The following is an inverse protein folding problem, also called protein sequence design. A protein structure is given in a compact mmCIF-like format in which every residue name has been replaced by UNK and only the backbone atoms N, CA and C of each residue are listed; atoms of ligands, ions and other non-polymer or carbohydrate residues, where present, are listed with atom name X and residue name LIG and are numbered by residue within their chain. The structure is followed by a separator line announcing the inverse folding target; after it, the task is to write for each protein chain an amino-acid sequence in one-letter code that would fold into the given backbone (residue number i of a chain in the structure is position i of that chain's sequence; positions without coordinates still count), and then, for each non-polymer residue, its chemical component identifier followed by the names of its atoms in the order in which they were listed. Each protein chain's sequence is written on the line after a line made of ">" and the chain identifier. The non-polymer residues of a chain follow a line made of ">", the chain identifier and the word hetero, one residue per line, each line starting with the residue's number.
data_IF_042852332392
#
_entry.id   IF_042852332392
#
_cell.length_a   1.000
_cell.length_b   1.000
_cell.length_c   1.000
_cell.angle_alpha   90.00
_cell.angle_beta   90.00
_cell.angle_gamma   90.00
#
_symmetry.space_group_name_H-M   'P 1'
#
loop_
_entity.id
_entity.type
_entity.pdbx_description
1 polymer ?
#
# COMPACT_ATOMS: atom_id res chain seq x y z
N UNK A 1 -13.86 2.82 1.67
CA UNK A 1 -13.91 3.71 0.20
C UNK A 1 -14.87 3.31 -0.58
N UNK A 2 -14.45 1.75 -1.11
CA UNK A 2 -14.91 1.04 -2.82
C UNK A 2 -16.07 0.46 -2.40
N UNK A 3 -16.94 0.45 -0.91
CA UNK A 3 -18.11 -0.12 -1.32
C UNK A 3 -18.92 1.02 -1.23
N UNK A 4 -18.79 2.13 -1.22
CA UNK A 4 -19.43 3.33 -1.12
C UNK A 4 -20.05 3.40 -2.46
N UNK A 5 -18.55 3.28 -3.52
CA UNK A 5 -18.70 3.74 -4.83
C UNK A 5 -19.10 2.55 -5.23
N UNK A 6 -19.47 1.30 -4.92
CA UNK A 6 -20.28 0.34 -5.32
C UNK A 6 -21.82 0.40 -5.35
N UNK A 7 -22.06 0.73 -3.78
CA UNK A 7 -23.31 1.16 -3.44
C UNK A 7 -24.11 2.37 -4.31
N UNK A 8 -22.96 3.11 -4.64
CA UNK A 8 -23.56 4.19 -5.94
C UNK A 8 -23.70 3.70 -7.15
N UNK A 9 -23.49 2.47 -7.33
CA UNK A 9 -23.59 2.02 -8.56
C UNK A 9 -22.11 1.86 -9.43
N UNK A 10 -21.33 1.67 -8.75
CA UNK A 10 -19.49 1.89 -9.08
C UNK A 10 -19.48 0.65 -9.79
N UNK A 11 -18.23 0.17 -10.45
CA UNK A 11 -17.73 -0.93 -11.17
C UNK A 11 -17.44 -2.05 -9.85
N UNK A 12 -17.25 -3.07 -10.09
CA UNK A 12 -16.87 -4.41 -9.45
C UNK A 12 -14.97 -4.06 -8.50
N UNK A 13 -14.24 -3.94 -9.90
CA UNK A 13 -13.01 -3.22 -9.78
C UNK A 13 -12.75 -2.08 -9.76
N UNK A 14 -11.30 -1.70 -9.07
CA UNK A 14 -10.66 -2.12 -8.33
C UNK A 14 -11.06 -2.70 -6.89
N UNK A 15 -10.25 -3.55 -6.47
CA UNK A 15 -10.80 -4.14 -4.92
C UNK A 15 -9.46 -4.16 -4.29
N UNK A 16 -9.55 -3.37 -2.72
CA UNK A 16 -8.28 -3.26 -2.04
C UNK A 16 -7.82 -4.97 -1.78
N UNK A 17 -6.95 -5.23 -1.80
CA UNK A 17 -6.16 -5.81 -1.14
C UNK A 17 -4.96 -5.80 -0.11
N UNK A 18 -5.25 -6.30 1.14
CA UNK A 18 -4.73 -5.50 2.00
C UNK A 18 -3.28 -6.50 1.92
N UNK A 19 -2.68 -5.45 2.36
CA UNK A 19 -0.66 -6.27 2.51
C UNK A 19 0.08 -5.80 3.39
N UNK A 20 0.69 -6.83 4.74
CA UNK A 20 0.73 -6.32 5.95
C UNK A 20 2.33 -6.14 5.57
N UNK A 21 2.82 -5.13 6.19
CA UNK A 21 3.97 -4.46 6.48
C UNK A 21 4.63 -4.82 7.96
N UNK A 22 5.62 -5.29 8.56
CA UNK A 22 6.52 -5.71 9.65
C UNK A 22 7.38 -4.95 9.82
N UNK A 23 7.37 -4.15 10.94
CA UNK A 23 8.74 -3.34 11.18
C UNK A 23 8.91 -3.69 12.98
N UNK A 24 10.23 -3.64 12.35
CA UNK A 24 10.96 -3.35 14.29
C UNK A 24 11.40 -2.09 14.48
N UNK A 25 11.96 -2.12 16.16
CA UNK A 25 12.56 -0.73 16.13
C UNK A 25 14.15 -1.55 16.79
N UNK A 26 15.10 -0.72 16.18
CA UNK A 26 16.44 -1.16 16.45
C UNK A 26 16.97 -0.60 17.69
N UNK A 27 17.72 -1.45 18.48
CA UNK A 27 17.93 -1.04 20.15
C UNK A 27 18.73 0.15 20.24
N UNK A 28 18.46 0.95 21.38
CA UNK A 28 18.59 2.03 21.25
C UNK A 28 20.39 2.25 21.18
N UNK A 29 21.45 1.34 21.32
CA UNK A 29 22.95 1.69 21.38
C UNK A 29 23.05 1.33 19.34
N UNK A 30 21.91 1.58 18.35
CA UNK A 30 22.15 1.47 16.62
C UNK A 30 21.42 2.60 16.43
N UNK A 31 20.72 3.63 17.31
CA UNK A 31 19.57 4.56 16.69
C UNK A 31 20.68 5.86 16.19
N UNK A 32 22.15 5.72 16.38
CA UNK A 32 23.08 6.95 15.55
C UNK A 32 23.50 6.45 14.50
N UNK A 33 23.80 5.10 13.88
CA UNK A 33 24.54 4.49 12.73
C UNK A 33 24.04 5.30 11.60
N UNK A 34 23.03 6.25 11.07
CA UNK A 34 23.07 6.50 9.72
C UNK A 34 21.81 7.98 10.70
N UNK A 35 21.90 8.97 10.00
CA UNK A 35 21.57 10.39 9.75
C UNK A 35 19.77 10.80 9.09
N UNK A 36 19.81 9.61 8.13
CA UNK A 36 19.07 9.28 7.68
C UNK A 36 18.12 7.90 6.44
N UNK A 37 17.70 8.06 6.00
CA UNK A 37 16.84 6.99 5.33
C UNK A 37 17.70 6.34 4.72
N UNK A 38 17.79 5.04 4.92
CA UNK A 38 18.60 3.90 4.03
C UNK A 38 17.43 3.15 3.17
N UNK A 39 17.50 3.14 1.61
CA UNK A 39 16.77 2.18 1.27
C UNK A 39 17.77 1.21 0.09
N UNK A 40 17.77 -0.06 0.31
CA UNK A 40 18.18 -0.66 -0.99
C UNK A 40 17.59 -0.31 -2.26
N UNK A 41 18.36 -1.28 -3.75
CA UNK A 41 17.87 -0.67 -4.79
C UNK A 41 17.08 -1.31 -4.72
N UNK A 42 15.94 -1.36 -5.40
CA UNK A 42 14.43 -2.76 -5.41
C UNK A 42 15.41 -3.80 -6.98
N UNK A 43 14.97 -4.53 -6.25
CA UNK A 43 14.75 -6.27 -7.60
C UNK A 43 13.94 -5.92 -8.44
N UNK A 44 13.94 -5.94 -9.80
CA UNK A 44 12.49 -5.83 -10.21
C UNK A 44 12.12 -7.53 -10.16
N UNK A 45 12.81 -8.33 -9.93
CA UNK A 45 11.98 -9.99 -9.57
C UNK A 45 11.61 -10.12 -8.23
N UNK A 46 11.97 -9.27 -7.18
CA UNK A 46 11.56 -9.00 -5.73
C UNK A 46 11.26 -7.34 -5.18
N UNK A 47 9.73 -7.05 -5.62
CA UNK A 47 9.96 -5.45 -5.31
C UNK A 47 9.63 -5.37 -4.07
N UNK A 48 9.18 -6.00 -3.10
CA UNK A 48 9.36 -5.93 -1.80
C UNK A 48 10.62 -6.80 -0.92
N UNK A 49 11.47 -7.26 -1.56
CA UNK A 49 12.62 -7.98 -0.69
C UNK A 49 13.49 -6.45 -0.76
N UNK A 50 13.37 -6.04 0.52
CA UNK A 50 14.30 -4.79 1.09
C UNK A 50 14.24 -4.34 2.05
N UNK A 51 15.43 -4.19 3.06
CA UNK A 51 15.02 -3.33 4.66
C UNK A 51 15.14 -2.05 4.17
N UNK A 52 14.25 -1.27 4.69
CA UNK A 52 14.22 0.24 5.03
C UNK A 52 14.85 0.83 6.57
N UNK A 53 15.89 1.22 6.62
CA UNK A 53 16.60 1.95 7.71
C UNK A 53 15.76 3.37 7.95
N UNK A 54 15.16 3.51 8.43
CA UNK A 54 14.35 5.07 8.83
C UNK A 54 15.00 5.54 10.39
N UNK A 55 15.31 6.81 10.20
CA UNK A 55 15.33 7.45 11.48
C UNK A 55 14.05 8.38 12.09
N UNK A 56 13.42 8.22 12.80
CA UNK A 56 12.01 8.96 13.31
C UNK A 56 12.61 10.06 13.88
N UNK A 57 11.46 11.02 13.80
CA UNK A 57 11.38 12.29 14.65
C UNK A 57 12.01 11.98 15.59
N UNK A 58 11.68 11.29 16.70
CA UNK A 58 11.65 11.05 18.28
C UNK A 58 13.40 10.21 18.37
N UNK A 59 14.32 10.55 17.59
CA UNK A 59 15.50 10.44 17.04
C UNK A 59 15.63 8.13 17.37
N UNK A 60 14.54 7.54 17.20
CA UNK A 60 14.62 6.21 17.55
C UNK A 60 14.77 5.73 15.87
N UNK A 61 15.32 4.60 15.60
CA UNK A 61 15.57 4.12 14.25
C UNK A 61 14.88 2.51 13.62
N UNK A 62 14.19 2.62 13.01
CA UNK A 62 13.46 1.60 12.17
C UNK A 62 13.62 0.53 11.24
N UNK A 63 13.56 -0.15 10.88
CA UNK A 63 13.50 -1.19 10.30
C UNK A 63 12.56 -2.02 9.80
N UNK A 64 12.21 -2.12 7.99
CA UNK A 64 11.17 -2.66 7.62
C UNK A 64 10.91 -1.82 6.46
N UNK A 65 9.33 -2.09 5.66
CA UNK A 65 8.67 -3.23 5.93
C UNK A 65 9.49 -4.45 6.29
N UNK A 66 9.19 -5.56 6.13
CA UNK A 66 8.79 -6.67 4.86
C UNK A 66 7.48 -6.88 5.07
N UNK A 67 7.59 -6.96 3.76
CA UNK A 67 6.17 -6.68 2.85
C UNK A 67 5.23 -7.86 2.51
N UNK A 68 4.43 -8.37 2.87
CA UNK A 68 4.24 -9.84 2.78
C UNK A 68 2.60 -10.05 2.12
N UNK A 69 2.46 -10.73 0.64
CA UNK A 69 1.42 -11.45 0.95
C UNK A 69 0.58 -12.23 2.18
N UNK A 70 -0.15 -11.94 2.68
CA UNK A 70 -0.61 -12.73 3.65
C UNK A 70 -2.00 -13.26 2.94
N UNK A 71 -1.95 -14.67 3.17
CA UNK A 71 -2.25 -15.53 2.53
C UNK A 71 -3.29 -16.81 3.69
N UNK A 72 -2.71 -15.95 4.71
CA UNK A 72 -3.61 -15.97 6.54
C UNK A 72 -4.20 -15.52 6.96
N UNK A 73 -5.16 -15.04 6.87
CA UNK A 73 -5.86 -13.86 7.92
C UNK A 73 -5.67 -13.94 9.44
N UNK A 74 -5.50 -12.60 9.63
CA UNK A 74 -5.91 -12.17 10.91
C UNK A 74 -4.46 -12.39 11.90
N UNK A 75 -2.98 -11.12 11.94
CA UNK A 75 -3.21 -10.51 12.59
C UNK A 75 -2.44 -8.92 12.77
N UNK A 76 -3.69 -8.64 12.67
CA UNK A 76 -3.78 -7.46 13.63
C UNK A 76 -4.91 -7.92 14.68
N UNK A 77 -4.25 -8.22 15.99
CA UNK A 77 -4.89 -8.06 17.21
C UNK A 77 -5.69 -7.34 17.39
N UNK A 78 -6.73 -7.41 17.07
CA UNK A 78 -7.93 -6.30 18.02
C UNK A 78 -9.35 -5.80 16.82
N UNK A 79 -10.20 -6.97 16.40
CA UNK A 79 -11.88 -6.50 16.63
C UNK A 79 -12.35 -5.10 15.79
N UNK A 80 -12.76 -4.86 14.85
CA UNK A 80 -13.96 -4.35 14.40
C UNK A 80 -13.07 -3.32 12.97
N UNK A 81 -14.07 -4.39 11.74
CA UNK A 81 -14.44 -3.77 10.45
C UNK A 81 -13.29 -3.90 9.74
N UNK A 82 -13.59 -5.13 8.66
CA UNK A 82 -12.53 -5.48 7.51
C UNK A 82 -12.45 -6.65 7.47
N UNK A 83 -13.08 -7.86 8.65
CA UNK A 83 -13.17 -9.40 8.11
C UNK A 83 -13.72 -9.60 6.99
N UNK A 84 -15.00 -9.02 6.74
CA UNK A 84 -15.93 -9.44 5.63
C UNK A 84 -15.31 -8.94 3.88
N UNK A 85 -14.74 -8.11 4.55
CA UNK A 85 -14.30 -7.09 3.01
C UNK A 85 -13.06 -8.22 2.29
N UNK A 86 -12.15 -8.44 3.49
CA UNK A 86 -11.08 -8.98 3.28
C UNK A 86 -10.76 -11.10 2.50
N UNK A 87 -12.52 -11.05 2.86
CA UNK A 87 -13.37 -12.71 2.69
C UNK A 87 -13.54 -12.57 0.77
N UNK A 88 -13.99 -11.53 0.62
CA UNK A 88 -14.60 -10.78 -0.89
C UNK A 88 -13.27 -11.21 -1.69
N UNK A 89 -11.98 -10.59 -1.21
CA UNK A 89 -10.86 -10.25 -2.15
C UNK A 89 -10.11 -11.60 -1.86
N UNK A 90 -10.23 -12.37 -1.26
CA UNK A 90 -9.16 -13.40 -0.86
C UNK A 90 -10.34 -14.91 -1.69
N UNK A 91 -11.65 -14.97 -2.00
CA UNK A 91 -12.34 -15.60 -2.49
C UNK A 91 -12.35 -14.99 -4.15
N UNK A 92 -11.67 -13.94 -4.30
CA UNK A 92 -11.70 -13.61 -6.22
C UNK A 92 -10.75 -14.32 -6.65
N UNK A 93 -10.90 -14.72 -8.30
CA UNK A 93 -10.42 -15.33 -8.88
C UNK A 93 -9.29 -14.26 -9.24
N UNK A 94 -9.39 -12.75 -9.14
CA UNK A 94 -8.32 -11.76 -9.20
C UNK A 94 -7.15 -12.08 -8.03
N UNK A 95 -7.23 -11.97 -6.85
CA UNK A 95 -6.36 -12.33 -6.04
C UNK A 95 -5.32 -13.85 -6.10
N UNK A 96 -6.36 -15.11 -6.57
CA UNK A 96 -5.97 -16.16 -7.08
C UNK A 96 -5.00 -16.24 -7.99
N UNK A 97 -5.43 -15.47 -9.25
CA UNK A 97 -4.40 -14.75 -10.44
C UNK A 97 -2.69 -14.25 -9.95
N UNK A 98 -3.13 -13.29 -9.10
CA UNK A 98 -2.03 -12.35 -8.48
C UNK A 98 -1.50 -13.57 -7.53
N UNK A 99 -1.75 -14.58 -6.56
CA UNK A 99 -0.92 -14.76 -5.55
C UNK A 99 -0.32 -15.95 -6.96
N UNK A 100 -0.41 -16.87 -7.31
CA UNK A 100 -0.08 -18.07 -8.48
C UNK A 100 0.83 -16.93 -8.95
N UNK A 101 0.88 -15.86 -9.87
CA UNK A 101 2.43 -15.25 -10.36
C UNK A 101 3.23 -14.88 -9.37
N UNK A 102 2.93 -14.65 -8.19
CA UNK A 102 3.96 -14.08 -7.05
C UNK A 102 3.94 -14.85 -6.16
N UNK A 103 4.02 -16.59 -5.96
CA UNK A 103 4.04 -17.69 -5.09
C UNK A 103 5.20 -17.78 -4.98
N UNK A 104 6.47 -17.33 -5.82
CA UNK A 104 7.95 -17.94 -5.79
C UNK A 104 8.37 -16.79 -5.36
N UNK A 105 7.74 -15.00 -5.29
CA UNK A 105 8.56 -14.08 -3.92
C UNK A 105 7.83 -14.50 -3.02
N UNK A 106 6.92 -14.29 -2.88
CA UNK A 106 6.15 -14.87 -1.62
C UNK A 106 7.03 -15.65 -0.88
N UNK A 107 7.50 -17.22 -1.51
CA UNK A 107 8.06 -18.09 -0.59
C UNK A 107 9.32 -17.46 -0.43
N UNK A 108 10.33 -16.84 -1.16
CA UNK A 108 11.53 -16.47 -0.63
C UNK A 108 11.67 -15.48 0.31
N UNK A 109 10.71 -14.46 0.58
CA UNK A 109 10.56 -13.56 1.43
C UNK A 109 10.20 -14.10 2.62
N UNK A 110 9.12 -15.14 2.86
CA UNK A 110 8.65 -15.53 3.64
C UNK A 110 9.80 -16.07 4.22
N UNK A 111 11.12 -16.86 3.98
CA UNK A 111 12.24 -16.97 4.65
C UNK A 111 12.44 -15.54 5.67
N UNK A 112 12.82 -14.62 5.54
CA UNK A 112 13.17 -13.26 5.55
C UNK A 112 12.27 -12.64 6.68
N UNK A 113 10.95 -13.14 6.11
CA UNK A 113 9.95 -12.83 7.44
C UNK A 113 10.07 -13.58 8.90
N UNK A 114 10.09 -14.78 8.77
CA UNK A 114 10.32 -15.66 10.17
C UNK A 114 11.65 -15.40 10.74
N UNK A 115 12.91 -15.59 10.21
CA UNK A 115 14.08 -14.62 10.79
C UNK A 115 14.42 -13.57 10.98
N UNK A 116 14.28 -12.90 12.27
CA UNK A 116 14.62 -11.35 12.34
C UNK A 116 16.49 -11.32 12.32
N UNK A 117 16.78 -12.57 12.25
CA UNK A 117 18.22 -12.69 12.25
C UNK A 117 18.32 -12.56 10.54
N UNK A 118 17.87 -12.90 10.04
CA UNK A 118 18.03 -13.37 8.04
C UNK A 118 17.28 -11.53 8.17
N UNK A 119 16.72 -10.67 8.43
CA UNK A 119 16.41 -9.48 8.25
C UNK A 119 17.54 -8.28 8.60
N UNK A 120 18.03 -8.72 9.56
CA UNK A 120 19.27 -7.62 10.21
C UNK A 120 20.46 -8.10 9.29
N UNK A 121 20.94 -9.22 9.26
CA UNK A 121 21.80 -9.73 8.08
C UNK A 121 21.63 -8.88 6.55
N UNK A 122 20.20 -9.04 6.02
CA UNK A 122 20.03 -8.11 5.54
C UNK A 122 20.26 -6.54 4.58
N UNK A 123 20.16 -6.07 6.20
CA UNK A 123 20.18 -4.87 6.18
C UNK A 123 21.59 -4.47 6.74
N UNK A 124 22.78 -5.17 7.24
CA UNK A 124 23.84 -5.22 7.68
C UNK A 124 24.74 -5.32 6.12
N UNK A 125 24.16 -5.56 5.24
CA UNK A 125 24.78 -5.82 4.24
C UNK A 125 25.29 -4.74 3.74
N UNK A 126 24.41 -3.59 3.74
CA UNK A 126 24.69 -2.28 3.48
C UNK A 126 24.77 -1.22 4.70
N UNK A 127 24.75 -1.51 5.80
CA UNK A 127 24.67 -1.04 6.98
C UNK A 127 25.73 -1.93 7.96
N UNK A 128 26.74 -2.07 7.97
CA UNK A 128 27.80 -3.18 8.65
C UNK A 128 27.68 -3.01 10.01
N UNK A 129 27.40 -1.96 10.69
CA UNK A 129 27.38 -1.38 11.69
C UNK A 129 25.75 -2.15 12.86
N UNK A 130 25.04 -2.96 12.02
CA UNK A 130 24.06 -3.33 12.33
C UNK A 130 24.91 -4.83 12.58
N UNK A 131 25.39 -5.55 12.19
CA UNK A 131 26.26 -6.94 11.90
C UNK A 131 26.22 -7.05 14.03
N UNK A 132 25.34 -8.46 14.34
CA UNK A 132 24.65 -8.42 15.60
C UNK A 132 23.59 -7.87 16.40
N UNK A 133 23.41 -6.67 15.59
CA UNK A 133 22.31 -6.09 15.95
C UNK A 133 21.03 -6.63 16.14
N UNK A 134 20.19 -6.20 17.15
CA UNK A 134 19.02 -6.42 17.68
C UNK A 134 17.87 -5.70 17.51
N UNK A 135 16.76 -5.99 17.56
CA UNK A 135 15.12 -5.63 17.41
C UNK A 135 14.30 -6.26 17.88
N UNK A 136 13.18 -4.83 17.91
CA UNK A 136 11.75 -5.50 19.19
C UNK A 136 11.01 -4.94 17.57
N UNK A 137 10.02 -5.99 17.93
CA UNK A 137 8.70 -5.63 16.76
C UNK A 137 8.07 -4.90 17.31
N UNK A 138 7.33 -3.90 16.60
CA UNK A 138 6.31 -2.79 16.93
C UNK A 138 4.97 -3.02 15.74
N UNK A 139 4.48 -2.19 16.22
CA UNK A 139 3.25 -2.12 15.67
C UNK A 139 2.95 -2.72 13.81
N UNK A 140 2.32 -3.16 13.53
CA UNK A 140 2.51 -3.67 12.01
C UNK A 140 1.29 -2.78 11.65
N UNK A 141 2.16 -2.39 10.09
CA UNK A 141 1.24 -1.48 9.29
C UNK A 141 0.01 -2.33 8.38
N UNK A 142 -0.92 -2.39 7.97
CA UNK A 142 -1.52 -2.09 6.98
C UNK A 142 -1.18 -1.45 5.25
N UNK A 143 -0.86 -2.16 4.51
CA UNK A 143 -1.31 -1.18 3.20
C UNK A 143 -2.43 -1.69 2.32
N UNK A 144 -3.66 -1.26 2.22
CA UNK A 144 -4.53 -0.83 0.98
C UNK A 144 -3.60 -0.79 -0.09
N UNK A 145 -3.94 -1.55 -1.51
CA UNK A 145 -3.45 -1.64 -2.58
C UNK A 145 -4.96 -2.03 -3.69
N UNK A 146 -5.18 -1.27 -4.51
CA UNK A 146 -6.38 -1.23 -5.37
C UNK A 146 -5.29 -2.96 -6.54
N UNK A 147 -6.61 -3.75 -6.54
CA UNK A 147 -6.41 -4.90 -7.85
C UNK A 147 -7.44 -4.71 -8.50
N UNK A 148 -7.01 -5.07 -10.35
CA UNK A 148 -8.03 -4.83 -10.48
C UNK A 148 -8.32 -6.50 -10.88
N UNK A 149 -9.49 -6.77 -12.18
CA UNK A 149 -9.87 -7.86 -12.60
C UNK A 149 -9.01 -9.42 -12.66
N UNK A 150 -7.88 -8.41 -13.74
CA UNK A 150 -6.85 -9.71 -13.91
C UNK A 150 -5.76 -10.00 -12.92
N UNK A 151 -6.22 -9.17 -11.70
CA UNK A 151 -4.81 -9.72 -10.49
C UNK A 151 -3.07 -9.22 -10.58
N UNK A 152 -3.87 -7.43 -11.44
CA UNK A 152 -2.69 -6.77 -11.60
C UNK A 152 -2.92 -5.53 -9.82
N UNK A 153 -1.82 -4.99 -9.59
CA UNK A 153 -1.85 -4.32 -8.61
C UNK A 153 -1.79 -3.16 -9.73
N UNK A 154 -2.49 -1.99 -9.16
CA UNK A 154 -3.29 -0.64 -9.93
C UNK A 154 -1.64 0.26 -9.06
N UNK A 155 -0.62 0.77 -9.90
CA UNK A 155 0.13 1.86 -9.69
C UNK A 155 -0.52 3.05 -9.92
N UNK A 156 -1.80 3.49 -10.68
CA UNK A 156 -2.25 4.46 -10.91
C UNK A 156 -3.34 5.09 -10.03
N UNK A 157 -3.94 6.26 -10.03
CA UNK A 157 -5.37 6.93 -9.78
C UNK A 157 -6.68 6.50 -10.22
N UNK A 158 -7.63 5.81 -9.55
CA UNK A 158 -8.64 5.29 -10.35
C UNK A 158 -9.57 6.46 -9.50
N UNK A 159 -9.98 7.01 -10.38
CA UNK A 159 -11.55 8.02 -10.12
C UNK A 159 -12.68 7.47 -11.08
N UNK A 160 -13.58 7.12 -10.74
CA UNK A 160 -15.03 6.95 -10.86
C UNK A 160 -15.95 7.99 -10.75
N UNK A 161 -16.74 8.40 -11.91
CA UNK A 161 -17.54 8.93 -12.11
C UNK A 161 -18.84 8.25 -11.75
N UNK A 162 -20.05 8.69 -11.14
CA UNK A 162 -21.11 8.32 -10.64
C UNK A 162 -22.05 8.96 -10.53
N UNK A 163 -22.70 10.21 -12.10
CA UNK A 163 -23.21 11.06 -11.83
C UNK A 163 -22.72 12.21 -11.10
N UNK A 164 -23.27 12.41 -10.07
CA UNK A 164 -22.69 13.72 -9.24
C UNK A 164 -21.69 13.57 -8.31
N UNK A 165 -21.36 11.85 -8.31
CA UNK A 165 -20.56 11.55 -7.30
C UNK A 165 -19.23 11.27 -8.04
N UNK A 166 -18.18 12.25 -7.58
CA UNK A 166 -16.86 11.33 -7.85
C UNK A 166 -16.17 10.76 -7.04
N UNK A 167 -15.75 9.49 -7.46
CA UNK A 167 -15.28 8.42 -6.74
C UNK A 167 -13.68 8.33 -6.68
N UNK A 168 -12.92 8.73 -5.53
CA UNK A 168 -11.22 8.44 -5.60
C UNK A 168 -10.86 6.87 -4.98
N UNK A 169 -10.82 6.22 -5.87
CA UNK A 169 -11.09 4.83 -5.47
C UNK A 169 -9.42 4.26 -5.43
N UNK A 170 -8.41 4.55 -6.32
CA UNK A 170 -7.15 4.27 -6.21
C UNK A 170 -5.91 5.88 -6.16
N UNK A 171 -5.68 5.19 -4.69
CA UNK A 171 -3.99 6.65 -4.51
C UNK A 171 -2.85 5.60 -3.95
N UNK A 172 -2.15 6.07 -5.22
CA UNK A 172 -1.21 4.92 -5.10
C UNK A 172 0.35 5.74 -4.21
N UNK A 173 1.10 5.12 -3.83
CA UNK A 173 1.95 6.01 -3.05
C UNK A 173 3.33 7.02 -3.90
N UNK A 174 3.43 7.98 -3.51
CA UNK A 174 3.52 8.42 -2.03
C UNK A 174 2.67 9.47 -1.82
N UNK A 175 1.55 9.10 -1.80
CA UNK A 175 -0.08 9.62 -1.18
C UNK A 175 0.31 10.77 -0.23
N UNK A 176 1.41 10.67 0.57
CA UNK A 176 1.45 11.46 1.48
C UNK A 176 1.96 12.86 1.35
N UNK A 177 3.39 12.38 0.16
CA UNK A 177 3.64 13.51 0.19
C UNK A 177 3.58 14.55 -1.21
N UNK A 178 2.18 13.41 -2.07
CA UNK A 178 2.23 14.25 -3.24
C UNK A 178 0.40 14.76 -2.65
N UNK A 179 -0.08 14.86 -1.36
CA UNK A 179 -1.67 15.04 -1.20
C UNK A 179 -2.08 15.66 -1.50
N UNK A 180 -0.75 17.13 -2.03
CA UNK A 180 -1.55 18.34 -1.91
C UNK A 180 -1.48 18.36 -3.78
N UNK A 181 -0.57 18.10 -4.45
CA UNK A 181 -0.46 18.14 -5.64
C UNK A 181 -1.59 17.16 -6.20
N UNK A 182 -2.28 16.06 -5.74
CA UNK A 182 -3.43 14.97 -5.91
C UNK A 182 -4.27 15.84 -5.84
N UNK A 183 -4.88 16.42 -4.82
CA UNK A 183 -5.78 17.42 -4.31
C UNK A 183 -6.10 18.10 -5.47
N UNK A 184 -5.35 19.25 -5.53
CA UNK A 184 -5.18 19.89 -7.34
C UNK A 184 -5.73 19.00 -8.06
N UNK A 185 -5.15 18.13 -8.72
CA UNK A 185 -5.75 17.27 -9.67
C UNK A 185 -6.70 17.29 -9.63
N UNK A 186 -7.19 16.69 -8.50
CA UNK A 186 -8.77 16.31 -8.18
C UNK A 186 -9.67 17.44 -8.60
N UNK A 187 -9.37 18.49 -7.88
CA UNK A 187 -10.30 19.54 -7.66
C UNK A 187 -10.68 19.91 -9.26
N UNK A 188 -9.25 19.94 -10.71
CA UNK A 188 -9.40 20.23 -11.12
C UNK A 188 -10.47 19.81 -12.55
N UNK A 189 -10.31 17.95 -12.27
CA UNK A 189 -10.89 17.04 -13.18
C UNK A 189 -12.44 16.73 -12.48
N UNK A 190 -12.80 17.52 -11.27
CA UNK A 190 -14.15 17.46 -10.88
C UNK A 190 -14.94 18.79 -11.81
N UNK A 191 -13.91 20.16 -11.70
CA UNK A 191 -14.10 21.15 -12.11
C UNK A 191 -14.48 21.27 -13.86
N UNK A 192 -13.76 20.42 -15.29
CA UNK A 192 -13.86 19.88 -16.27
C UNK A 192 -14.98 18.90 -16.69
N UNK A 193 -15.27 17.95 -15.42
CA UNK A 193 -16.51 17.37 -15.20
C UNK A 193 -18.00 18.43 -15.19
N UNK A 194 -17.48 18.94 -14.13
CA UNK A 194 -19.20 20.18 -13.99
C UNK A 194 -18.81 20.67 -14.85
N UNK A 195 -18.25 21.37 -15.83
CA UNK A 195 -17.99 22.03 -16.76
C UNK A 195 -18.85 21.72 -18.36
N UNK A 196 -18.39 20.20 -17.96
CA UNK A 196 -19.54 19.36 -18.99
C UNK A 196 -21.07 19.64 -18.86
N UNK A 197 -21.16 18.83 -17.61
CA UNK A 197 -22.21 18.78 -16.61
C UNK A 197 -23.31 20.01 -16.47
N UNK A 198 -22.32 21.25 -16.63
CA UNK A 198 -23.07 22.62 -16.52
C UNK A 198 -23.18 23.56 -18.25
N UNK A 199 -22.13 22.88 -18.99
CA UNK A 199 -22.20 23.27 -20.77
C UNK A 199 -23.42 22.81 -21.07
N UNK A 200 -24.27 21.95 -21.20
CA UNK A 200 -25.35 20.85 -21.57
C UNK A 200 -26.53 21.71 -21.71
N UNK A 201 -26.23 22.71 -20.79
CA UNK A 201 -28.24 23.46 -20.62
C UNK A 201 -27.98 24.54 -21.10
N UNK A 202 -27.07 25.26 -22.18
CA UNK A 202 -27.19 26.71 -22.81
C UNK A 202 -27.16 26.34 -23.82
N UNK A 203 -27.55 26.05 -25.15
CA UNK A 203 -28.55 26.81 -26.03
C UNK A 203 -29.85 26.39 -27.09
N UNK A 204 -30.75 25.93 -26.19
CA UNK A 204 -31.94 25.92 -26.95
C UNK A 204 -33.18 26.31 -25.87
N UNK A 205 -33.97 27.29 -26.84
CA UNK A 205 -35.20 27.71 -25.94
C UNK A 205 -35.60 29.75 -25.71
N UNK A 206 -34.84 30.20 -26.44
CA UNK A 206 -35.58 31.24 -26.21
C UNK A 206 -36.11 31.53 -27.67
N UNK A 207 -37.32 32.28 -27.69
CA UNK A 207 -38.55 32.42 -28.76
C UNK A 207 -37.59 33.13 -30.34
#
# INVERSE_FOLDING_TARGET
>A
MLDIARLAGGATYPKIVPFLGQYSMLASKHRSILNGLVYPVPDPAYPFLGVHLTKRVDGEMLMGPNAFLSFGRENYSGWGIGIKDSLDVVFSAAFWKFASRNIRAAIHEFGAVVSRKKFLAGAAAYAPALDGARSTPITRGIRAQAMDENGQLVDDFVIEQLGRVTALRNAPSPGATSALAIAEHHVQEIDETMARFTGGASKSDVH
#
